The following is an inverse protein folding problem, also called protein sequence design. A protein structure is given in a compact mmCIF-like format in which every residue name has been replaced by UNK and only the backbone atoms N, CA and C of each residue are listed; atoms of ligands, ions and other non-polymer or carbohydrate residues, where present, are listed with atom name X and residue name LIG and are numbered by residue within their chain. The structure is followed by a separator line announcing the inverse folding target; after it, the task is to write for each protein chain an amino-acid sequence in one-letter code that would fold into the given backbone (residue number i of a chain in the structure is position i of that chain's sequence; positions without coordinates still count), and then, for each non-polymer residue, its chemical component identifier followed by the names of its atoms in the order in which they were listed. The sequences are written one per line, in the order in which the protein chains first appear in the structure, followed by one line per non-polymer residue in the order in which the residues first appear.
data_IF_440041450409
#
_entry.id   IF_440041450409
#
_cell.length_a   1.000
_cell.length_b   1.000
_cell.length_c   1.000
_cell.angle_alpha   90.00
_cell.angle_beta   90.00
_cell.angle_gamma   90.00
#
_symmetry.space_group_name_H-M   'P 1'
#
loop_
_entity.id
_entity.type
_entity.pdbx_description
1 polymer ?
#
# COMPACT_ATOMS: atom_id res chain seq x y z
N UNK A 1 0.59 7.72 -10.35
CA UNK A 1 1.27 6.24 -10.11
C UNK A 1 1.97 6.62 -8.54
N UNK A 2 1.51 6.29 -7.72
CA UNK A 2 2.52 5.87 -6.26
C UNK A 2 3.42 4.72 -6.03
N UNK A 3 4.69 4.89 -5.86
CA UNK A 3 5.50 3.84 -5.26
C UNK A 3 6.40 4.46 -4.03
N UNK A 4 7.01 3.56 -3.32
CA UNK A 4 8.13 4.03 -2.07
C UNK A 4 9.48 4.14 -3.10
N UNK A 5 10.42 5.12 -2.14
CA UNK A 5 11.35 5.45 -2.47
C UNK A 5 12.45 4.25 -2.68
N UNK A 6 11.85 3.08 -3.03
CA UNK A 6 13.23 1.61 -2.99
C UNK A 6 13.83 1.49 -4.16
N UNK A 7 15.68 1.42 -4.26
CA UNK A 7 16.40 2.13 -5.26
C UNK A 7 15.83 1.48 -6.55
N UNK A 8 14.88 0.49 -6.13
CA UNK A 8 15.22 -0.78 -7.91
C UNK A 8 13.85 -0.08 -8.38
N UNK A 9 13.06 1.35 -7.73
CA UNK A 9 12.40 2.04 -8.37
C UNK A 9 12.79 3.28 -9.28
N UNK A 10 14.44 3.57 -8.65
CA UNK A 10 14.74 4.71 -9.95
C UNK A 10 15.86 4.03 -10.70
N UNK A 11 15.30 2.87 -10.70
CA UNK A 11 16.62 2.40 -11.85
C UNK A 11 16.34 2.59 -13.39
N UNK A 12 17.11 2.51 -14.21
CA UNK A 12 17.04 3.58 -15.71
C UNK A 12 16.46 2.70 -16.53
N UNK A 13 16.32 1.51 -16.12
CA UNK A 13 14.70 0.33 -17.28
C UNK A 13 13.10 0.70 -16.22
N UNK A 14 13.25 0.88 -15.14
CA UNK A 14 11.88 1.10 -14.57
C UNK A 14 11.70 2.41 -14.57
N UNK A 15 12.73 3.45 -14.63
CA UNK A 15 12.19 4.86 -14.92
C UNK A 15 11.78 5.09 -16.45
N UNK A 16 12.12 4.13 -17.62
CA UNK A 16 11.70 4.10 -18.63
C UNK A 16 10.68 3.99 -19.43
N UNK A 17 10.68 3.00 -18.08
CA UNK A 17 8.91 1.99 -17.92
C UNK A 17 7.91 3.20 -17.65
N UNK A 18 8.40 3.95 -16.70
CA UNK A 18 7.35 4.97 -15.62
C UNK A 18 7.32 6.18 -17.03
N UNK A 19 8.11 6.75 -17.10
CA UNK A 19 8.19 7.80 -18.57
C UNK A 19 6.88 8.27 -18.98
N UNK A 20 6.09 7.25 -18.96
CA UNK A 20 4.45 7.64 -19.22
C UNK A 20 2.94 8.03 -18.53
N UNK A 21 3.65 7.50 -17.43
CA UNK A 21 2.87 7.83 -15.74
C UNK A 21 3.50 9.15 -15.32
N UNK A 22 2.25 9.91 -14.44
CA UNK A 22 2.69 10.92 -13.71
C UNK A 22 2.72 9.96 -12.48
N UNK A 23 4.58 10.08 -12.25
CA UNK A 23 4.71 9.34 -10.84
C UNK A 23 4.60 10.57 -9.96
N UNK A 24 4.00 10.30 -8.65
CA UNK A 24 3.54 11.37 -7.95
C UNK A 24 5.29 11.68 -6.81
N UNK A 25 5.80 12.53 -6.40
CA UNK A 25 6.92 12.65 -5.08
C UNK A 25 6.32 12.06 -4.17
N UNK A 26 7.02 11.28 -3.37
CA UNK A 26 6.84 10.63 -2.35
C UNK A 26 7.92 10.50 -1.46
N UNK A 27 8.14 11.12 -0.03
CA UNK A 27 9.02 11.14 1.05
C UNK A 27 9.74 9.93 1.64
N UNK A 28 11.02 9.90 1.32
CA UNK A 28 11.80 8.39 2.20
C UNK A 28 11.34 8.44 3.36
N UNK A 29 10.71 6.74 3.27
CA UNK A 29 10.76 6.79 5.19
C UNK A 29 9.35 6.84 6.07
N UNK A 30 8.34 7.35 5.09
CA UNK A 30 6.71 7.30 5.61
C UNK A 30 5.73 6.19 5.08
N UNK A 31 6.01 5.21 5.72
CA UNK A 31 5.29 4.11 6.44
C UNK A 31 3.60 4.38 6.07
N UNK A 32 3.28 4.92 7.20
CA UNK A 32 2.17 5.68 7.50
C UNK A 32 1.61 6.30 6.53
N UNK A 33 1.80 6.92 5.39
CA UNK A 33 1.18 7.36 4.40
C UNK A 33 1.28 6.53 3.19
N UNK A 34 1.88 5.20 3.26
CA UNK A 34 1.83 4.01 2.02
C UNK A 34 0.13 3.58 2.58
N UNK A 35 -0.99 3.61 1.69
CA UNK A 35 -2.15 3.34 1.98
C UNK A 35 -2.31 1.70 0.91
N UNK A 36 -1.36 0.98 0.76
CA UNK A 36 -1.70 -0.27 0.48
C UNK A 36 -1.25 -1.21 1.99
N UNK A 37 -0.60 -0.63 2.84
CA UNK A 37 -0.29 -1.01 3.95
C UNK A 37 -1.99 -1.58 4.81
N UNK A 38 -2.05 -0.52 4.95
CA UNK A 38 -3.75 -0.74 5.75
C UNK A 38 -4.29 -2.07 4.36
N UNK A 39 -4.48 -1.93 3.19
CA UNK A 39 -4.92 -2.71 2.56
C UNK A 39 -4.76 -4.55 2.76
N UNK A 40 -3.16 -4.38 2.95
CA UNK A 40 -2.69 -5.79 3.37
C UNK A 40 -3.05 -6.22 4.89
N UNK A 41 -2.89 -4.84 5.72
CA UNK A 41 -3.76 -5.56 7.24
C UNK A 41 -4.90 -6.39 6.78
N UNK A 42 -6.11 -5.58 6.20
CA UNK A 42 -7.09 -6.43 5.97
C UNK A 42 -7.29 -7.66 5.26
N UNK A 43 -6.13 -7.65 4.41
CA UNK A 43 -6.00 -9.17 3.40
C UNK A 43 -5.33 -10.20 4.73
N UNK A 44 -4.65 -9.96 5.34
CA UNK A 44 -3.28 -10.82 6.01
C UNK A 44 -4.77 -11.16 7.18
N UNK A 45 -5.21 -10.42 8.01
CA UNK A 45 -5.93 -10.40 8.73
C UNK A 45 -7.33 -11.39 8.20
N UNK A 46 -7.84 -11.36 7.34
CA UNK A 46 -8.74 -12.44 6.32
C UNK A 46 -7.95 -13.45 6.03
N UNK A 47 -6.90 -13.92 5.99
CA UNK A 47 -6.11 -14.75 5.75
C UNK A 47 -6.24 -15.39 6.75
N UNK A 48 -5.64 -15.31 7.60
CA UNK A 48 -5.03 -15.42 9.07
C UNK A 48 -6.55 -16.17 9.65
N UNK A 49 -7.43 -16.03 9.33
CA UNK A 49 -8.95 -16.78 9.51
C UNK A 49 -8.84 -18.31 8.98
N UNK A 50 -8.34 -18.43 7.85
CA UNK A 50 -8.28 -19.47 7.42
C UNK A 50 -7.03 -20.82 7.77
N UNK A 51 -7.66 -22.17 8.09
CA UNK A 51 -6.44 -22.94 8.23
C UNK A 51 -5.88 -23.56 7.20
N UNK A 52 -4.51 -22.74 6.49
CA UNK A 52 -3.93 -23.66 5.83
C UNK A 52 -3.03 -24.54 6.19
N UNK A 53 -2.40 -25.12 5.22
CA UNK A 53 -1.20 -26.22 5.21
C UNK A 53 -0.22 -26.48 4.71
N UNK A 54 -0.57 -25.55 3.43
CA UNK A 54 1.03 -25.23 2.93
C UNK A 54 0.86 -24.17 1.77
N UNK A 55 2.23 -23.59 0.93
CA UNK A 55 1.90 -22.64 -0.08
C UNK A 55 1.19 -22.82 -0.47
N UNK A 56 0.73 -23.56 -1.60
CA UNK A 56 -0.57 -23.88 -2.54
C UNK A 56 -1.76 -23.50 -2.09
N UNK A 57 -2.27 -23.55 -0.82
CA UNK A 57 -3.29 -23.41 -0.35
C UNK A 57 -3.41 -21.72 0.17
N UNK A 58 -2.90 -21.47 0.90
CA UNK A 58 -2.24 -19.81 1.46
C UNK A 58 -2.50 -19.24 -0.32
N UNK A 59 -1.36 -19.45 -1.32
CA UNK A 59 -1.92 -18.25 -2.48
C UNK A 59 -3.16 -18.65 -2.98
N UNK A 60 -3.68 -19.83 -2.80
CA UNK A 60 -4.85 -19.78 -3.05
C UNK A 60 -6.21 -18.57 -2.66
N UNK A 61 -6.10 -19.18 -1.13
CA UNK A 61 -6.92 -18.17 0.18
C UNK A 61 -6.94 -16.74 -0.41
N UNK A 62 -5.50 -15.90 -0.26
CA UNK A 62 -4.75 -14.67 -0.90
C UNK A 62 -5.78 -14.25 -1.77
N UNK A 63 -5.42 -15.01 -3.36
CA UNK A 63 -6.02 -14.87 -4.18
C UNK A 63 -8.14 -14.47 -4.09
N UNK A 64 -8.43 -15.50 -3.45
CA UNK A 64 -9.81 -15.66 -3.15
C UNK A 64 -9.93 -14.26 -1.98
N UNK A 65 -9.33 -14.32 -0.91
CA UNK A 65 -9.51 -12.84 -0.23
C UNK A 65 -9.30 -11.60 -0.76
N UNK A 66 -8.42 -11.47 -1.44
CA UNK A 66 -8.42 -10.52 -2.39
C UNK A 66 -9.40 -9.61 -3.07
N UNK A 67 -9.60 -11.07 -3.75
CA UNK A 67 -11.04 -10.50 -4.84
C UNK A 67 -12.53 -10.42 -4.14
N UNK A 68 -12.55 -10.78 -2.86
CA UNK A 68 -13.80 -10.33 -1.60
C UNK A 68 -13.32 -8.96 -1.35
N UNK A 69 -12.55 -8.58 -1.18
CA UNK A 69 -11.81 -7.16 -0.71
C UNK A 69 -13.05 -5.95 -2.00
N UNK A 70 -14.10 -5.31 -1.18
CA UNK A 70 -14.88 -4.28 -1.70
C UNK A 70 -13.74 -3.49 -2.03
N UNK A 71 -14.30 -2.64 -3.25
CA UNK A 71 -13.50 -1.63 -4.11
C UNK A 71 -14.06 0.03 -3.01
N UNK A 72 -14.80 -0.20 -2.28
CA UNK A 72 -14.99 0.67 -1.25
C UNK A 72 -13.72 0.79 -0.36
N UNK A 73 -13.24 -0.14 0.11
CA UNK A 73 -12.05 0.20 1.03
C UNK A 73 -10.91 0.68 0.30
N UNK A 74 -10.56 0.51 -0.65
CA UNK A 74 -9.51 1.39 -1.63
C UNK A 74 -9.74 2.46 -1.93
N UNK A 75 -10.78 3.26 -1.94
CA UNK A 75 -11.85 4.08 -2.27
C UNK A 75 -11.40 4.65 -0.78
N UNK A 76 -12.04 4.09 -0.04
CA UNK A 76 -12.01 4.92 1.55
C UNK A 76 -10.46 4.92 2.06
N UNK A 77 -9.20 4.35 2.14
CA UNK A 77 -7.91 4.77 1.62
C UNK A 77 -7.36 6.05 1.24
N UNK A 78 -7.52 5.69 -0.24
CA UNK A 78 -7.00 7.06 -1.19
C UNK A 78 -7.95 8.58 -0.81
N UNK A 79 -9.38 8.77 -0.20
CA UNK A 79 -9.87 9.44 0.64
C UNK A 79 -9.32 9.88 2.10
N UNK A 80 -8.86 8.76 2.72
CA UNK A 80 -8.02 9.47 3.97
C UNK A 80 -7.23 10.30 3.53
N UNK A 81 -5.86 10.06 2.32
CA UNK A 81 -4.95 10.61 2.06
C UNK A 81 -4.60 11.71 2.20
N UNK A 82 -5.48 12.82 2.17
CA UNK A 82 -5.13 13.99 2.45
C UNK A 82 -5.20 14.47 4.37
N UNK A 83 -5.94 13.26 4.89
CA UNK A 83 -6.15 13.54 6.56
C UNK A 83 -4.61 13.10 7.01
N UNK A 84 -4.09 12.05 6.24
CA UNK A 84 -2.64 11.53 7.18
C UNK A 84 -1.51 12.09 6.69
N UNK A 85 -1.43 12.73 5.50
CA UNK A 85 -0.82 14.08 4.76
C UNK A 85 -0.81 14.88 5.88
N UNK A 86 -1.92 15.75 6.30
CA UNK A 86 -2.40 16.76 7.39
C UNK A 86 -1.24 16.37 8.56
N UNK A 87 -1.70 15.25 9.19
CA UNK A 87 -0.98 14.62 10.26
C UNK A 87 0.45 14.44 10.30
N UNK A 88 1.18 14.39 9.08
CA UNK A 88 2.26 14.07 8.62
C UNK A 88 3.10 15.59 8.88
N UNK A 89 2.32 16.57 8.21
CA UNK A 89 2.61 17.89 8.12
C UNK A 89 3.18 18.46 9.17
N UNK A 90 1.29 18.58 10.15
CA UNK A 90 1.20 19.06 11.99
C UNK A 90 2.50 18.10 12.56
N UNK A 91 2.80 16.92 12.43
CA UNK A 91 4.03 16.79 13.00
C UNK A 91 5.11 16.55 12.52
N UNK A 92 6.04 17.63 11.88
CA UNK A 92 6.92 18.15 11.07
C UNK A 92 7.80 16.97 10.80
N UNK A 93 6.98 15.88 9.69
CA UNK A 93 7.26 14.93 9.62
C UNK A 93 7.71 13.90 10.22
N UNK A 94 7.67 13.51 11.53
CA UNK A 94 7.66 12.48 12.39
C UNK A 94 6.71 11.97 12.39
N UNK A 95 6.46 10.56 12.89
CA UNK A 95 5.57 9.05 12.84
C UNK A 95 3.94 10.05 13.35
N UNK A 96 2.93 9.15 12.45
CA UNK A 96 1.66 10.15 13.18
C UNK A 96 0.97 8.25 13.66
N UNK A 97 -0.25 8.87 14.32
CA UNK A 97 -0.70 7.45 14.42
C UNK A 97 -1.04 6.26 13.51
N UNK A 98 -1.06 7.17 11.86
CA UNK A 98 -1.65 6.07 10.85
C UNK A 98 -0.65 4.71 10.38
#
# INVERSE_FOLDING_TARGET
FQHDNDPKHTTKMTTALLRKLKVMEWPSISPDLKPLEHLLGILKHKVEKHHVSNVQQLHDVIIEECKRIPATNSAALVNSMPRMIKAVLNNNGANTKY
#
